data_IF_922570931774
#
_entry.id   IF_922570931774
#
_cell.length_a   1.000
_cell.length_b   1.000
_cell.length_c   1.000
_cell.angle_alpha   90.00
_cell.angle_beta   90.00
_cell.angle_gamma   90.00
#
_symmetry.space_group_name_H-M   'P 1'
#
loop_
_entity.id
_entity.type
_entity.pdbx_description
1 polymer ?
#
# COMPACT_ATOMS: atom_id res chain seq x y z
N UNK A 1 15.31 -0.07 -3.90
CA UNK A 1 16.04 1.24 -4.33
C UNK A 1 14.99 2.09 -5.04
N UNK A 2 13.85 1.72 -5.32
CA UNK A 2 13.02 2.10 -5.88
C UNK A 2 11.55 2.03 -5.78
N UNK A 3 10.45 2.77 -5.41
CA UNK A 3 9.49 2.58 -5.06
C UNK A 3 9.01 3.64 -6.48
N UNK A 4 8.19 2.85 -7.18
CA UNK A 4 7.01 3.20 -8.04
C UNK A 4 5.58 3.39 -7.62
N UNK A 5 5.36 5.03 -8.12
CA UNK A 5 3.68 5.05 -7.70
C UNK A 5 3.40 5.80 -8.60
N UNK A 6 1.92 4.86 -9.26
CA UNK A 6 0.93 5.59 -10.68
C UNK A 6 0.89 7.20 -10.03
N UNK A 7 0.61 7.71 -10.75
CA UNK A 7 0.02 9.33 -10.82
C UNK A 7 -1.43 9.06 -10.28
N UNK A 8 -2.05 8.36 -10.78
CA UNK A 8 -3.41 8.28 -11.01
C UNK A 8 -3.96 7.42 -10.07
N UNK A 9 -2.71 6.78 -8.72
CA UNK A 9 -3.56 5.73 -7.81
C UNK A 9 -4.18 6.69 -6.66
N UNK A 10 -5.02 6.19 -6.75
CA UNK A 10 -6.49 6.27 -5.72
C UNK A 10 -7.13 5.28 -5.13
N UNK A 11 -6.19 5.07 -4.03
CA UNK A 11 -6.10 3.88 -3.46
C UNK A 11 -6.47 4.70 -1.48
N UNK A 12 -7.20 4.25 -0.42
CA UNK A 12 -6.60 4.31 0.92
C UNK A 12 -6.16 2.83 1.62
N UNK A 13 -4.95 3.21 2.27
CA UNK A 13 -4.65 2.11 2.68
C UNK A 13 -5.29 2.00 4.82
N UNK A 14 -6.00 0.46 5.34
CA UNK A 14 -6.55 0.56 6.09
C UNK A 14 -5.62 -0.29 7.03
N UNK A 15 -5.12 0.15 8.27
CA UNK A 15 -4.24 -1.26 9.18
C UNK A 15 -5.37 -0.57 10.11
N UNK A 16 -5.29 -2.23 10.22
CA UNK A 16 -5.96 -3.05 11.93
C UNK A 16 -4.82 -3.43 12.33
N UNK A 17 -5.04 -3.22 13.39
CA UNK A 17 -3.91 -3.95 14.71
C UNK A 17 -4.75 -4.07 15.73
N UNK A 18 -3.70 -5.54 15.58
CA UNK A 18 -4.96 -6.34 16.82
C UNK A 18 -4.26 -6.50 17.90
N UNK A 19 -5.09 -6.72 19.31
CA UNK A 19 -5.04 -6.60 20.58
C UNK A 19 -3.42 -7.75 20.53
N UNK A 20 -2.95 -8.82 19.45
CA UNK A 20 -2.04 -9.82 20.39
C UNK A 20 -0.95 -9.01 19.70
N UNK A 21 -0.44 -7.60 18.99
CA UNK A 21 0.19 -7.09 17.88
C UNK A 21 0.52 -7.41 16.48
N UNK A 22 -0.46 -8.28 16.18
CA UNK A 22 -0.45 -8.29 14.51
C UNK A 22 -1.12 -6.97 13.81
N UNK A 23 -0.48 -6.97 13.13
CA UNK A 23 -0.57 -5.90 11.83
C UNK A 23 -1.41 -6.05 10.48
N UNK A 24 -3.01 -6.42 10.38
CA UNK A 24 -3.44 -6.40 8.29
C UNK A 24 -3.34 -5.01 8.76
N UNK A 25 -3.24 -4.87 7.11
CA UNK A 25 -3.43 -3.94 5.77
C UNK A 25 -4.00 -3.99 4.61
N UNK A 26 -5.25 -3.42 4.28
CA UNK A 26 -6.08 -3.58 2.99
C UNK A 26 -6.08 -2.00 2.29
N UNK A 27 -5.67 -2.15 1.17
CA UNK A 27 -5.58 -1.40 0.10
C UNK A 27 -7.31 -1.23 -0.10
N UNK A 28 -8.55 -0.08 0.15
CA UNK A 28 -9.46 0.31 -0.28
C UNK A 28 -9.49 1.26 -1.65
N UNK A 29 -10.92 1.39 -2.36
CA UNK A 29 -11.13 2.40 -2.94
C UNK A 29 -11.63 3.74 -2.26
N UNK A 30 -11.13 5.10 -2.37
CA UNK A 30 -11.19 5.88 -1.03
C UNK A 30 -12.97 6.32 -0.86
N UNK A 31 -13.83 5.72 -1.99
CA UNK A 31 -14.76 5.95 -2.23
C UNK A 31 -16.18 4.58 -1.15
N UNK A 32 -15.27 3.67 -0.43
CA UNK A 32 -15.99 3.00 0.04
C UNK A 32 -15.90 2.99 1.54
N UNK A 33 -17.02 2.64 2.14
CA UNK A 33 -16.50 3.05 4.09
C UNK A 33 -15.34 1.75 4.29
N UNK A 34 -14.92 2.30 5.16
CA UNK A 34 -13.75 1.16 5.83
C UNK A 34 -14.24 -0.25 6.24
N UNK A 35 -13.50 -1.65 5.76
CA UNK A 35 -14.38 -2.69 5.42
C UNK A 35 -14.35 -3.07 7.36
N UNK A 36 -15.46 -4.16 7.80
CA UNK A 36 -15.21 -5.02 8.88
C UNK A 36 -14.02 -5.60 8.52
N UNK A 37 -13.20 -5.73 9.56
CA UNK A 37 -11.70 -7.11 9.07
C UNK A 37 -11.66 -7.89 10.72
N UNK A 38 -11.42 -8.79 10.56
CA UNK A 38 -11.28 -10.53 12.03
C UNK A 38 -9.74 -10.20 11.24
N UNK A 39 -9.01 -10.49 12.41
CA UNK A 39 -7.68 -10.79 12.42
C UNK A 39 -7.43 -11.93 11.53
N UNK A 40 -6.35 -12.25 10.45
CA UNK A 40 -6.10 -12.90 9.83
C UNK A 40 -5.32 -14.67 10.74
N UNK A 41 -4.47 -13.32 11.30
CA UNK A 41 -3.79 -14.51 12.49
C UNK A 41 -4.24 -14.98 13.90
N UNK A 42 -4.90 -14.08 14.97
CA UNK A 42 -5.36 -14.31 15.50
C UNK A 42 -7.25 -14.37 15.95
N UNK A 43 -7.73 -14.50 14.61
CA UNK A 43 -9.34 -14.88 14.62
C UNK A 43 -10.04 -13.44 15.35
N UNK A 44 -9.13 -12.49 16.05
CA UNK A 44 -10.10 -11.56 17.16
C UNK A 44 -10.50 -10.28 16.35
N UNK A 45 -11.07 -9.44 16.50
CA UNK A 45 -11.47 -7.83 16.11
C UNK A 45 -10.66 -7.01 16.15
N UNK A 46 -9.82 -5.90 15.71
CA UNK A 46 -8.79 -5.50 16.07
C UNK A 46 -9.11 -4.20 17.02
N UNK A 47 -8.34 -3.61 17.81
CA UNK A 47 -8.35 -2.92 18.97
C UNK A 47 -8.68 -1.85 18.00
N UNK A 48 -7.51 -1.07 17.35
CA UNK A 48 -7.41 0.15 16.21
C UNK A 48 -7.39 -0.46 15.13
N UNK A 49 -8.26 0.80 14.15
CA UNK A 49 -8.43 1.11 12.57
C UNK A 49 -7.80 2.11 12.35
N UNK A 50 -7.01 2.74 11.25
CA UNK A 50 -6.30 3.85 10.90
C UNK A 50 -6.77 3.80 9.48
N UNK A 51 -6.67 5.01 8.63
CA UNK A 51 -6.85 5.01 7.82
C UNK A 51 -6.46 6.38 6.82
N UNK A 52 -4.99 5.87 5.73
CA UNK A 52 -4.45 7.15 5.61
C UNK A 52 -4.48 6.55 3.80
N UNK A 53 -4.29 7.88 2.95
CA UNK A 53 -3.88 7.46 1.88
C UNK A 53 -2.45 7.04 1.48
N UNK A 54 -2.63 5.98 0.82
CA UNK A 54 -2.02 5.04 0.28
C UNK A 54 -0.42 5.42 -0.23
N UNK A 55 -0.77 6.25 -0.98
CA UNK A 55 1.04 7.21 -1.10
C UNK A 55 1.50 7.78 -0.19
N UNK A 56 0.84 8.32 0.56
CA UNK A 56 1.23 9.16 1.62
C UNK A 56 2.23 8.05 2.33
N UNK A 57 1.11 6.71 2.51
CA UNK A 57 1.87 5.89 3.71
C UNK A 57 3.33 5.20 2.91
N UNK A 58 2.80 4.95 1.87
CA UNK A 58 4.20 4.10 1.26
C UNK A 58 5.25 5.00 1.27
N UNK A 59 5.09 6.59 0.91
CA UNK A 59 6.09 7.29 1.19
C UNK A 59 6.76 7.57 2.00
N UNK A 60 5.96 7.51 3.58
CA UNK A 60 6.69 8.06 4.74
C UNK A 60 7.78 6.93 5.32
N UNK A 61 7.04 5.17 4.35
CA UNK A 61 8.17 4.09 4.71
C UNK A 61 8.92 4.37 3.83
N UNK A 62 9.07 4.50 2.64
CA UNK A 62 10.20 4.58 1.67
C UNK A 62 10.94 5.93 2.28
N UNK A 63 10.91 6.98 2.69
CA UNK A 63 11.59 8.17 3.24
C UNK A 63 12.28 7.17 4.46
N UNK A 64 11.64 6.34 5.42
CA UNK A 64 12.25 5.74 6.43
C UNK A 64 13.60 5.13 5.82
N UNK A 65 13.78 4.32 4.85
CA UNK A 65 14.07 3.56 4.24
C UNK A 65 15.43 4.05 3.50
N UNK A 66 14.99 5.62 3.67
CA UNK A 66 16.19 5.33 1.85
C UNK A 66 15.57 5.60 1.05
N UNK A 67 14.83 4.80 0.17
CA UNK A 67 13.91 4.64 -1.03
C UNK A 67 13.44 5.47 -1.93
N UNK A 68 14.22 5.84 -3.00
CA UNK A 68 13.55 6.99 -3.88
C UNK A 68 12.13 6.65 -4.37
N UNK A 69 11.23 7.85 -4.58
CA UNK A 69 10.06 7.28 -4.65
C UNK A 69 9.77 8.23 -6.11
N UNK A 70 9.46 7.47 -7.08
CA UNK A 70 8.88 8.12 -8.40
C UNK A 70 7.52 7.78 -8.62
N UNK A 71 6.99 8.89 -9.24
CA UNK A 71 5.71 8.46 -9.77
C UNK A 71 5.72 8.92 -11.38
N UNK A 72 4.85 7.76 -11.78
CA UNK A 72 4.63 7.42 -12.54
C UNK A 72 3.72 8.05 -13.56
N UNK A 73 3.51 8.91 -14.94
CA UNK A 73 2.70 9.02 -15.66
C UNK A 73 1.96 7.89 -15.96
N UNK A 74 0.97 7.90 -16.33
CA UNK A 74 -0.26 6.91 -17.36
C UNK A 74 -0.47 6.85 -18.81
N UNK A 75 0.54 8.31 -19.05
CA UNK A 75 0.18 8.66 -20.58
C UNK A 75 0.74 7.79 -21.49
N UNK A 76 1.71 6.94 -21.23
CA UNK A 76 2.29 5.96 -22.14
C UNK A 76 2.14 4.31 -21.39
N UNK A 77 2.19 3.63 -22.35
CA UNK A 77 1.50 2.13 -22.25
C UNK A 77 1.79 1.61 -21.13
N UNK A 78 3.35 1.65 -20.80
CA UNK A 78 4.23 1.03 -19.51
C UNK A 78 3.73 1.54 -18.12
N UNK A 79 3.42 3.08 -18.45
CA UNK A 79 2.22 3.68 -17.18
C UNK A 79 1.07 2.83 -16.82
N UNK A 80 0.87 3.04 -17.83
CA UNK A 80 -0.97 2.73 -17.93
C UNK A 80 -0.85 1.33 -17.14
N UNK A 81 -0.12 0.53 -17.83
CA UNK A 81 0.32 -1.12 -17.17
C UNK A 81 0.65 -1.43 -15.34
N UNK A 82 1.36 0.02 -15.16
CA UNK A 82 1.44 0.26 -13.81
C UNK A 82 0.23 0.20 -12.88
N UNK A 83 -0.58 0.70 -13.67
CA UNK A 83 -1.90 1.09 -12.83
C UNK A 83 -2.41 -0.31 -13.17
N UNK A 84 -2.96 -0.45 -14.50
CA UNK A 84 -3.80 -1.51 -14.38
C UNK A 84 -3.85 -2.83 -14.36
N UNK A 85 -2.62 -3.40 -14.47
CA UNK A 85 -2.09 -4.71 -14.11
C UNK A 85 -1.41 -4.93 -12.80
N UNK A 86 -0.89 -3.75 -12.53
CA UNK A 86 -0.25 -4.03 -10.80
C UNK A 86 -0.87 -2.92 -9.73
N UNK A 87 -1.88 -2.67 -10.13
CA UNK A 87 -2.94 -1.85 -9.06
C UNK A 87 -2.11 -0.76 -8.98
N UNK A 88 -1.14 -0.38 -9.70
CA UNK A 88 -0.26 1.38 -9.69
C UNK A 88 0.76 1.35 -8.37
N UNK A 89 1.44 0.39 -7.58
CA UNK A 89 2.66 -0.15 -7.19
C UNK A 89 3.71 -0.59 -7.18
N UNK A 90 4.92 -0.46 -7.08
CA UNK A 90 5.48 -1.56 -7.52
C UNK A 90 7.03 -1.22 -7.17
N UNK A 91 8.14 -1.95 -6.98
CA UNK A 91 9.01 -1.47 -6.58
C UNK A 91 10.50 -2.34 -7.12
N UNK A 92 11.40 -1.65 -6.55
CA UNK A 92 12.99 -2.02 -7.49
C UNK A 92 13.35 -2.68 -6.56
N UNK A 93 14.13 -3.93 -6.15
CA UNK A 93 15.30 -4.59 -4.74
C UNK A 93 16.23 -4.63 -5.39
N UNK A 94 17.39 -4.84 -5.10
CA UNK A 94 18.47 -4.70 -3.55
C UNK A 94 18.91 -5.78 -3.69
N UNK A 95 17.79 -6.68 -3.08
CA UNK A 95 18.69 -7.55 -3.30
C UNK A 95 17.58 -8.55 -3.91
N UNK A 96 17.72 -9.86 -4.09
CA UNK A 96 16.30 -10.90 -5.03
C UNK A 96 16.35 -11.27 -2.85
N UNK A 97 15.22 -11.45 -2.96
CA UNK A 97 14.15 -11.20 -1.38
C UNK A 97 13.73 -13.23 -1.46
N UNK A 98 13.88 -13.20 -2.25
CA UNK A 98 13.11 -14.97 -2.68
C UNK A 98 11.80 -15.42 -2.33
N UNK A 99 11.19 -14.29 -2.14
CA UNK A 99 9.50 -14.22 -2.48
C UNK A 99 9.19 -14.82 -3.71
#
# INVERSE_FOLDING_TARGET
ETLLLSEDLRRDVVSYECPEGHTDRELIDPRHETPEHTCEECGEPPETVERDDAIEHLMSIAEQRGTETHFISTDFEKGDQLLTAFGGIAGILRYQTGV
#
